data_IF_298030194731
#
_entry.id   IF_298030194731
#
_cell.length_a   1.000
_cell.length_b   1.000
_cell.length_c   1.000
_cell.angle_alpha   90.00
_cell.angle_beta   90.00
_cell.angle_gamma   90.00
#
_symmetry.space_group_name_H-M   'P 1'
#
loop_
_entity.id
_entity.type
_entity.pdbx_description
1 polymer ?
#
# COMPACT_ATOMS: atom_id res chain seq x y z
N UNK A 1 20.24 54.93 16.50
CA UNK A 1 19.09 54.29 17.25
C UNK A 1 18.92 53.06 16.67
N UNK A 2 19.42 51.88 17.05
CA UNK A 2 19.63 50.79 15.99
C UNK A 2 18.45 49.95 16.56
N UNK A 3 17.40 49.35 16.13
CA UNK A 3 16.55 48.30 16.55
C UNK A 3 17.35 47.31 15.92
N UNK A 4 17.51 46.28 17.12
CA UNK A 4 17.95 45.12 17.43
C UNK A 4 17.11 44.52 16.90
N UNK A 5 16.82 43.49 16.12
CA UNK A 5 15.73 42.73 15.76
C UNK A 5 15.38 41.64 16.44
N UNK A 6 14.26 41.17 16.96
CA UNK A 6 13.77 40.40 18.55
C UNK A 6 13.88 39.29 17.49
N UNK A 7 15.23 38.02 17.90
CA UNK A 7 15.01 36.77 17.48
C UNK A 7 14.02 36.10 17.94
N UNK A 8 12.94 35.96 17.28
CA UNK A 8 11.60 34.55 17.90
C UNK A 8 12.17 33.61 18.24
N UNK A 9 11.36 33.34 19.83
CA UNK A 9 12.00 32.37 20.37
C UNK A 9 11.79 30.25 19.58
N UNK A 10 12.80 30.45 19.81
CA UNK A 10 12.64 28.79 19.02
C UNK A 10 11.78 27.75 20.00
N UNK A 11 10.70 26.99 19.09
CA UNK A 11 9.70 26.65 19.48
C UNK A 11 10.05 25.70 20.38
N UNK A 12 9.58 24.82 21.76
CA UNK A 12 10.35 23.90 22.41
C UNK A 12 10.49 22.47 21.64
N UNK A 13 11.50 21.97 21.94
CA UNK A 13 11.45 20.66 21.10
C UNK A 13 10.75 19.67 21.66
N UNK A 14 9.62 19.54 20.48
CA UNK A 14 8.91 18.44 20.92
C UNK A 14 8.76 16.71 20.87
N UNK A 15 8.64 15.68 21.57
CA UNK A 15 9.43 14.35 21.58
C UNK A 15 7.88 14.42 20.19
N UNK A 16 8.65 13.36 18.75
CA UNK A 16 8.06 12.88 17.74
C UNK A 16 7.01 12.34 18.11
N UNK A 17 5.39 12.00 18.07
CA UNK A 17 4.59 10.88 18.54
C UNK A 17 4.79 9.48 17.59
N UNK A 18 4.58 8.35 18.49
CA UNK A 18 4.76 7.24 17.81
C UNK A 18 3.47 6.30 17.19
N UNK A 19 3.16 6.57 16.39
CA UNK A 19 2.43 5.78 15.45
C UNK A 19 2.27 5.06 15.45
N UNK A 20 1.77 3.65 15.84
CA UNK A 20 2.04 2.11 16.10
C UNK A 20 1.64 1.66 14.36
N UNK A 21 0.73 2.13 13.89
CA UNK A 21 0.26 1.71 12.30
C UNK A 21 1.20 2.32 11.14
N UNK A 22 1.58 3.15 11.82
CA UNK A 22 2.60 4.00 10.21
C UNK A 22 3.91 3.27 10.69
N UNK A 23 4.37 3.26 12.07
CA UNK A 23 5.78 2.48 12.29
C UNK A 23 5.81 1.39 11.68
N UNK A 24 4.73 0.20 11.67
CA UNK A 24 4.63 -1.10 11.00
C UNK A 24 4.90 -1.20 9.87
N UNK A 25 3.67 -0.26 9.29
CA UNK A 25 4.01 -0.14 7.92
C UNK A 25 4.73 0.06 7.24
N UNK A 26 5.57 1.27 7.83
CA UNK A 26 7.11 1.54 7.03
C UNK A 26 8.00 0.13 7.50
N UNK A 27 8.37 -0.49 8.54
CA UNK A 27 8.93 -1.86 8.81
C UNK A 27 8.63 -2.68 7.99
N UNK A 28 7.09 -2.35 7.50
CA UNK A 28 7.11 -3.95 6.53
C UNK A 28 7.44 -3.56 5.54
N UNK A 29 7.32 -1.85 4.88
CA UNK A 29 7.83 -1.66 3.14
C UNK A 29 9.28 -1.56 3.69
N UNK A 30 10.10 -1.55 4.58
CA UNK A 30 11.57 -1.82 4.60
C UNK A 30 12.11 -2.93 4.22
N UNK A 31 10.94 -3.69 4.81
CA UNK A 31 11.36 -5.10 4.86
C UNK A 31 11.24 -5.73 3.37
N UNK A 32 10.48 -4.79 2.64
CA UNK A 32 10.24 -5.33 1.22
C UNK A 32 11.52 -4.63 0.20
N UNK A 33 11.56 -3.60 0.58
CA UNK A 33 12.36 -2.87 -0.21
C UNK A 33 14.03 -3.89 0.11
N UNK A 34 14.50 -3.84 1.11
CA UNK A 34 15.98 -4.07 1.78
C UNK A 34 16.32 -5.80 1.16
N UNK A 35 15.04 -6.64 1.56
CA UNK A 35 15.21 -8.05 1.62
C UNK A 35 14.79 -9.04 0.05
N UNK A 36 14.12 -8.28 -0.79
CA UNK A 36 13.16 -8.82 -0.93
C UNK A 36 11.97 -9.86 -1.10
N UNK A 37 11.50 -9.21 0.55
CA UNK A 37 11.02 -10.33 0.72
C UNK A 37 9.69 -9.89 0.41
N UNK A 38 8.53 -11.35 0.65
CA UNK A 38 7.31 -10.74 -0.16
C UNK A 38 6.23 -10.44 0.96
N UNK A 39 5.61 -9.44 0.62
CA UNK A 39 4.49 -8.62 1.82
C UNK A 39 3.87 -9.46 2.17
N UNK A 40 2.93 -10.36 1.74
CA UNK A 40 2.43 -11.54 2.41
C UNK A 40 2.98 -12.53 3.53
N UNK A 41 4.21 -12.60 3.27
CA UNK A 41 5.00 -13.18 4.57
C UNK A 41 5.45 -12.42 5.56
N UNK A 42 5.92 -11.01 5.66
CA UNK A 42 6.58 -9.86 6.18
C UNK A 42 5.11 -9.72 6.80
N UNK A 43 4.16 -9.23 6.31
CA UNK A 43 3.06 -8.47 6.89
C UNK A 43 2.17 -9.64 8.27
N UNK A 44 2.31 -10.65 8.27
CA UNK A 44 2.01 -11.55 9.28
C UNK A 44 2.17 -11.41 10.65
N UNK A 45 3.28 -11.76 10.52
CA UNK A 45 3.80 -11.86 12.13
C UNK A 45 4.44 -10.37 12.67
N UNK A 46 4.14 -9.28 12.05
CA UNK A 46 4.09 -7.85 12.28
C UNK A 46 3.16 -7.71 13.04
N UNK A 47 2.21 -8.14 12.18
CA UNK A 47 0.38 -7.87 12.50
C UNK A 47 0.26 -7.98 14.06
N UNK A 48 0.46 -10.00 13.81
CA UNK A 48 0.59 -10.78 15.38
C UNK A 48 1.51 -10.31 16.68
N UNK A 49 2.00 -9.72 16.43
CA UNK A 49 3.94 -8.99 17.33
C UNK A 49 2.95 -7.65 17.94
N UNK A 50 2.24 -6.67 17.02
CA UNK A 50 1.70 -5.47 17.39
C UNK A 50 0.57 -6.29 18.10
N UNK A 51 -0.48 -7.13 17.91
CA UNK A 51 -1.70 -7.67 18.52
C UNK A 51 -1.05 -7.77 20.15
N UNK A 52 -0.30 -8.42 20.54
CA UNK A 52 -0.12 -8.80 21.53
C UNK A 52 0.54 -7.33 22.23
N UNK A 53 0.50 -6.01 21.97
CA UNK A 53 0.53 -5.03 22.29
C UNK A 53 -0.36 -4.38 23.30
N UNK A 54 -0.55 -3.84 23.92
CA UNK A 54 -1.86 -3.10 24.64
C UNK A 54 -2.08 -1.56 23.74
N UNK A 55 -3.30 -1.54 23.12
CA UNK A 55 -3.95 -0.87 22.36
C UNK A 55 -3.53 -0.83 21.03
N UNK A 56 -3.26 -2.22 20.52
CA UNK A 56 -3.24 -2.16 18.57
C UNK A 56 -4.81 -3.23 18.52
N UNK A 57 -5.49 -2.76 18.17
CA UNK A 57 -7.00 -3.42 17.78
C UNK A 57 -7.28 -3.77 16.42
N UNK A 58 -7.93 -4.55 15.78
CA UNK A 58 -8.57 -5.26 14.67
C UNK A 58 -8.82 -3.85 13.51
N UNK A 59 -8.70 -2.43 14.29
CA UNK A 59 -8.67 -1.56 12.95
C UNK A 59 -7.58 -0.64 12.58
N UNK A 60 -6.68 -0.77 14.21
CA UNK A 60 -4.88 -0.74 13.60
C UNK A 60 -4.75 -1.39 12.75
N UNK A 61 -4.80 -3.08 13.02
CA UNK A 61 -4.46 -4.12 12.08
C UNK A 61 -4.71 -4.06 10.44
N UNK A 62 -6.60 -3.71 10.58
CA UNK A 62 -6.74 -3.38 8.68
C UNK A 62 -6.06 -1.77 8.43
N UNK A 63 -5.63 -1.02 9.17
CA UNK A 63 -5.53 0.29 8.40
C UNK A 63 -4.10 0.11 8.05
N UNK A 64 -2.97 -0.54 9.35
CA UNK A 64 -1.53 -1.12 8.43
C UNK A 64 -1.91 -1.95 7.32
N UNK A 65 -2.62 -2.79 6.89
CA UNK A 65 -2.56 -4.05 6.56
C UNK A 65 -3.04 -3.07 4.85
N UNK A 66 -3.75 -1.94 4.99
CA UNK A 66 -4.35 -1.41 3.62
C UNK A 66 -3.04 -0.37 3.51
N UNK A 67 -2.39 0.29 4.37
CA UNK A 67 -1.17 0.90 3.75
C UNK A 67 0.05 0.58 3.73
N UNK A 68 0.20 -0.69 3.98
CA UNK A 68 1.25 -1.44 3.29
C UNK A 68 0.84 -1.59 1.59
N UNK A 69 -0.12 -2.51 1.38
CA UNK A 69 -0.59 -3.53 0.24
C UNK A 69 -1.03 -2.24 -0.66
N UNK A 70 -1.48 -1.12 -0.23
CA UNK A 70 -2.37 0.04 -0.99
C UNK A 70 -0.97 0.89 -1.48
N UNK A 71 0.36 0.91 -0.71
CA UNK A 71 1.61 1.72 -1.28
C UNK A 71 2.45 0.68 -1.99
N UNK A 72 2.25 -0.54 -2.02
CA UNK A 72 3.15 -1.17 -2.75
C UNK A 72 2.42 -1.42 -4.29
N UNK A 73 1.40 -1.36 -3.90
CA UNK A 73 0.02 -1.94 -5.37
C UNK A 73 0.38 -0.61 -6.26
N UNK A 74 0.80 0.87 -5.48
CA UNK A 74 0.78 2.36 -6.67
C UNK A 74 1.70 2.40 -6.31
N UNK A 75 3.01 1.41 -6.07
CA UNK A 75 4.82 2.15 -5.82
C UNK A 75 5.12 2.56 -7.14
N UNK A 76 4.72 2.53 -8.46
CA UNK A 76 5.05 2.76 -9.75
C UNK A 76 4.73 4.21 -9.82
N UNK A 77 3.07 4.26 -9.41
CA UNK A 77 2.72 5.39 -10.00
C UNK A 77 3.17 6.72 -8.79
N UNK A 78 3.68 5.81 -7.45
CA UNK A 78 4.05 6.93 -6.42
C UNK A 78 5.04 7.65 -6.55
N UNK A 79 6.29 6.44 -7.29
CA UNK A 79 7.64 7.36 -7.57
C UNK A 79 7.54 8.40 -8.74
N UNK A 80 6.98 7.84 -9.63
CA UNK A 80 6.66 9.03 -10.94
C UNK A 80 5.76 10.56 -10.17
N UNK A 81 5.32 10.33 -9.66
CA UNK A 81 4.97 11.13 -8.63
C UNK A 81 5.58 12.21 -7.90
N UNK A 82 6.49 10.89 -6.85
CA UNK A 82 7.28 11.60 -6.25
C UNK A 82 9.24 12.42 -7.15
N UNK A 83 9.18 12.08 -8.30
CA UNK A 83 10.01 12.33 -9.22
C UNK A 83 9.70 13.55 -9.23
N UNK A 84 8.82 13.74 -10.15
CA UNK A 84 7.91 14.87 -10.36
C UNK A 84 7.77 16.19 -9.29
N UNK A 85 8.45 15.96 -7.58
CA UNK A 85 7.94 16.61 -6.71
C UNK A 85 9.64 16.86 -6.24
N UNK A 86 10.69 16.08 -6.81
CA UNK A 86 12.15 16.27 -6.21
C UNK A 86 13.19 16.96 -7.38
N UNK A 87 14.13 17.75 -6.65
CA UNK A 87 14.76 18.15 -7.91
C UNK A 87 15.73 17.68 -8.09
N UNK A 88 15.79 16.18 -7.67
CA UNK A 88 16.78 15.19 -8.05
C UNK A 88 16.15 13.85 -8.34
N UNK A 89 17.16 12.73 -9.28
CA UNK A 89 16.81 11.63 -9.16
C UNK A 89 16.47 10.78 -8.19
N UNK A 90 15.53 9.87 -8.03
CA UNK A 90 14.76 9.42 -7.06
C UNK A 90 16.27 8.21 -6.26
N UNK A 91 16.88 7.63 -7.23
CA UNK A 91 17.83 6.74 -6.93
C UNK A 91 19.14 7.44 -6.05
N UNK A 92 19.35 8.88 -5.97
CA UNK A 92 20.12 9.81 -4.67
C UNK A 92 19.23 10.33 -3.65
N UNK A 93 17.70 9.69 -3.25
CA UNK A 93 17.51 9.53 -2.51
C UNK A 93 17.58 8.73 -1.42
N UNK A 94 17.93 8.68 0.02
CA UNK A 94 18.05 7.61 0.90
C UNK A 94 16.63 6.75 0.86
N UNK A 95 16.97 5.34 0.96
CA UNK A 95 15.62 4.81 0.12
C UNK A 95 14.68 4.59 1.57
N UNK A 96 15.02 4.67 2.97
CA UNK A 96 13.99 4.72 4.00
C UNK A 96 13.04 6.32 3.67
N UNK A 97 13.53 7.22 2.97
CA UNK A 97 13.13 8.49 2.97
C UNK A 97 12.12 8.28 1.59
N UNK A 98 12.33 7.23 0.64
CA UNK A 98 11.77 6.97 -0.32
C UNK A 98 10.59 6.60 0.18
N UNK A 99 10.54 5.33 1.20
CA UNK A 99 9.60 4.32 1.31
C UNK A 99 8.66 5.29 2.63
N UNK A 100 8.91 5.97 3.60
CA UNK A 100 8.26 7.26 3.86
C UNK A 100 7.16 8.14 3.22
N UNK A 101 8.13 8.80 2.15
CA UNK A 101 7.52 9.30 0.92
C UNK A 101 6.07 8.21 0.46
N UNK A 102 6.35 7.42 -0.21
CA UNK A 102 5.17 6.47 -0.85
C UNK A 102 3.93 6.16 -0.13
N UNK A 103 5.01 6.11 1.38
CA UNK A 103 3.29 5.64 2.61
C UNK A 103 2.54 6.85 2.56
N UNK A 104 3.66 7.95 2.40
CA UNK A 104 2.85 9.64 2.83
C UNK A 104 2.03 9.80 1.73
N UNK A 105 2.90 9.41 0.09
CA UNK A 105 1.28 9.20 -1.11
C UNK A 105 0.34 8.39 -1.20
N UNK A 106 0.54 7.35 -0.70
CA UNK A 106 -0.60 6.82 -0.84
C UNK A 106 -1.50 7.22 0.52
N UNK A 107 -1.49 7.50 1.74
CA UNK A 107 -2.33 8.26 2.27
C UNK A 107 -2.90 9.28 2.05
N UNK A 108 -2.10 10.44 1.04
CA UNK A 108 -2.73 11.49 0.40
C UNK A 108 -3.66 11.16 -0.51
N UNK A 109 -3.33 9.86 -1.54
CA UNK A 109 -4.07 10.20 -2.65
C UNK A 109 -4.95 8.22 -3.15
N UNK A 110 -4.25 7.43 -1.98
CA UNK A 110 -4.62 6.28 -2.22
C UNK A 110 -6.20 6.05 -1.03
N UNK A 111 -6.00 6.83 -0.38
CA UNK A 111 -6.93 6.79 1.18
C UNK A 111 -7.80 7.98 1.38
N UNK A 112 -8.83 7.94 2.14
CA UNK A 112 -9.45 8.92 2.86
C UNK A 112 -9.24 9.72 3.99
N UNK A 113 -8.13 9.50 4.14
CA UNK A 113 -7.44 10.28 5.38
C UNK A 113 -7.20 12.04 4.95
N UNK A 114 -7.76 12.20 5.92
CA UNK A 114 -7.37 13.96 5.82
C UNK A 114 -6.13 14.62 5.18
N UNK A 115 -6.20 15.43 4.32
CA UNK A 115 -5.00 15.93 4.02
C UNK A 115 -3.62 16.15 5.01
N UNK A 116 -4.52 16.79 5.52
CA UNK A 116 -3.18 17.79 6.90
C UNK A 116 -2.78 16.33 8.12
N UNK A 117 -3.88 15.76 8.13
CA UNK A 117 -3.35 14.34 9.13
C UNK A 117 -2.65 13.42 8.24
N UNK A 118 -2.78 13.19 7.15
CA UNK A 118 -1.81 12.20 6.43
C UNK A 118 -0.10 12.74 6.23
N UNK A 119 -0.24 14.20 6.05
CA UNK A 119 0.73 14.96 6.15
C UNK A 119 1.66 15.00 7.32
N UNK A 120 0.58 15.45 8.73
CA UNK A 120 1.61 15.35 9.57
C UNK A 120 2.15 13.79 10.60
N UNK A 121 1.22 13.00 9.90
CA UNK A 121 1.16 11.90 10.59
C UNK A 121 2.85 11.28 9.76
N UNK A 122 2.92 11.33 8.55
CA UNK A 122 4.11 10.87 7.48
C UNK A 122 5.13 11.73 8.16
N UNK A 123 5.11 13.07 8.54
CA UNK A 123 6.37 13.49 8.87
C UNK A 123 6.83 12.84 10.77
N UNK A 124 5.85 12.88 11.24
CA UNK A 124 6.00 12.41 12.74
C UNK A 124 6.55 10.86 12.65
N UNK A 125 6.01 10.45 11.62
CA UNK A 125 6.62 8.96 11.58
C UNK A 125 8.37 9.20 10.50
N UNK A 126 8.80 9.81 10.07
CA UNK A 126 9.57 10.50 9.22
C UNK A 126 10.71 11.06 10.20
N UNK A 127 10.43 11.37 11.68
CA UNK A 127 10.57 12.03 12.95
C UNK A 127 11.34 10.86 13.63
N UNK A 128 10.61 10.13 13.79
CA UNK A 128 10.87 8.57 14.63
C UNK A 128 11.86 8.00 14.03
N UNK A 129 11.53 7.53 12.34
CA UNK A 129 12.64 6.53 11.85
C UNK A 129 13.58 6.83 11.52
N UNK A 130 13.28 8.67 10.54
CA UNK A 130 14.94 8.98 10.24
C UNK A 130 15.35 10.41 10.80
N UNK A 131 15.11 10.96 11.83
CA UNK A 131 15.44 11.95 12.34
C UNK A 131 14.55 13.37 12.04
N UNK A 132 14.75 14.47 12.04
CA UNK A 132 14.30 15.65 11.74
C UNK A 132 14.91 16.35 10.81
N UNK A 133 16.07 15.83 10.77
CA UNK A 133 16.73 16.61 9.27
C UNK A 133 16.09 16.45 8.16
N UNK A 134 15.58 15.41 8.29
CA UNK A 134 15.23 14.65 6.60
C UNK A 134 13.33 14.18 6.96
N UNK A 135 13.07 14.56 7.87
CA UNK A 135 11.51 14.78 8.02
C UNK A 135 10.44 16.24 7.72
N UNK A 136 11.74 17.54 7.48
CA UNK A 136 11.24 18.57 6.96
C UNK A 136 11.43 18.13 5.02
N UNK A 137 12.60 17.57 4.60
CA UNK A 137 12.33 17.24 3.03
C UNK A 137 10.91 16.16 3.04
N UNK A 138 10.60 15.00 3.93
CA UNK A 138 9.42 14.32 4.03
C UNK A 138 8.38 15.52 3.82
N UNK A 139 8.33 16.53 5.04
CA UNK A 139 7.38 17.71 4.80
C UNK A 139 6.79 18.77 3.84
N UNK A 140 8.05 18.72 3.05
CA UNK A 140 8.13 19.53 1.92
C UNK A 140 7.87 18.78 0.39
N UNK A 141 7.97 17.70 0.43
CA UNK A 141 7.52 16.62 -0.60
C UNK A 141 6.42 16.69 -0.68
N UNK A 142 5.83 15.99 0.51
CA UNK A 142 4.39 15.46 0.76
C UNK A 142 3.31 16.50 0.82
N UNK A 143 3.36 17.83 1.23
CA UNK A 143 2.78 19.15 0.29
C UNK A 143 2.99 19.43 -0.78
N UNK A 144 3.91 19.47 -1.23
CA UNK A 144 3.92 19.33 -2.80
C UNK A 144 3.27 18.49 -3.64
N UNK A 145 3.61 16.90 -3.22
CA UNK A 145 1.93 15.80 -3.51
C UNK A 145 0.41 16.52 -3.33
N UNK A 146 0.64 16.89 -2.01
CA UNK A 146 -1.13 17.42 -1.62
C UNK A 146 -1.74 18.29 -2.47
N UNK A 147 -1.43 18.72 -3.20
CA UNK A 147 -1.21 19.91 -4.72
C UNK A 147 -2.30 19.42 -5.42
N UNK A 148 -2.64 17.92 -5.87
CA UNK A 148 -3.20 17.68 -6.94
C UNK A 148 -4.30 16.42 -5.96
N UNK A 149 -5.03 15.90 -6.79
CA UNK A 149 -5.72 14.62 -6.35
C UNK A 149 -4.85 13.57 -7.42
N UNK A 150 -5.01 12.19 -7.13
CA UNK A 150 -4.59 11.42 -8.13
C UNK A 150 -4.48 11.47 -9.40
N UNK A 151 -6.09 12.09 -10.31
CA UNK A 151 -5.92 12.13 -11.38
C UNK A 151 -5.57 12.99 -12.17
N UNK A 152 -5.20 14.37 -11.29
CA UNK A 152 -4.74 15.02 -11.63
C UNK A 152 -3.22 15.05 -11.75
N UNK A 153 -2.27 14.30 -10.82
CA UNK A 153 -1.07 14.15 -11.01
C UNK A 153 -0.78 13.28 -11.83
N UNK A 154 -1.44 11.99 -12.53
CA UNK A 154 -1.77 10.87 -13.31
C UNK A 154 -1.69 11.87 -15.39
N UNK A 155 -2.67 12.83 -14.98
CA UNK A 155 -2.36 13.96 -16.40
C UNK A 155 -1.04 14.61 -16.46
N UNK A 156 -0.22 15.10 -15.09
CA UNK A 156 1.18 15.54 -14.99
C UNK A 156 2.42 14.67 -15.41
N UNK A 157 2.16 13.60 -14.96
CA UNK A 157 3.22 12.47 -14.31
C UNK A 157 3.33 11.27 -15.94
N UNK A 158 2.03 11.11 -16.33
CA UNK A 158 2.31 9.89 -16.90
C UNK A 158 2.04 10.45 -18.66
N UNK A 159 2.64 10.18 -19.75
CA UNK A 159 3.01 10.79 -20.88
C UNK A 159 2.03 10.67 -22.08
N UNK A 160 1.44 11.39 -22.83
CA UNK A 160 0.48 11.06 -23.57
C UNK A 160 0.36 9.44 -24.09
N UNK A 161 -1.22 9.12 -24.39
CA UNK A 161 -1.33 7.65 -24.41
C UNK A 161 -1.04 7.79 -25.91
N UNK A 162 -0.92 8.12 -26.52
CA UNK A 162 -1.22 8.50 -28.89
C UNK A 162 0.44 8.32 -28.48
N UNK A 163 1.38 9.03 -27.29
CA UNK A 163 3.10 9.20 -27.96
C UNK A 163 3.90 7.36 -27.33
N UNK A 164 3.32 7.21 -26.31
CA UNK A 164 4.06 6.12 -25.60
C UNK A 164 3.26 5.41 -24.73
N UNK A 165 2.23 4.55 -25.25
CA UNK A 165 1.39 3.82 -24.49
C UNK A 165 1.64 2.83 -23.47
N UNK A 166 2.28 2.56 -23.62
CA UNK A 166 2.94 1.11 -22.64
C UNK A 166 3.55 2.33 -21.52
N UNK A 167 4.18 3.02 -21.57
CA UNK A 167 4.62 3.70 -20.62
C UNK A 167 3.43 4.72 -19.54
N UNK A 168 2.38 4.86 -20.72
CA UNK A 168 1.33 6.13 -20.16
C UNK A 168 0.77 4.58 -19.12
N UNK A 169 0.51 3.61 -19.28
CA UNK A 169 -0.29 2.29 -18.91
C UNK A 169 0.40 1.85 -17.55
N UNK A 170 1.95 1.79 -17.62
CA UNK A 170 2.55 1.26 -16.37
C UNK A 170 2.63 2.29 -15.54
N UNK A 171 2.63 3.91 -15.46
CA UNK A 171 2.49 4.82 -14.68
C UNK A 171 0.91 4.98 -14.08
N UNK A 172 -0.14 4.64 -14.80
CA UNK A 172 -1.37 5.29 -14.72
C UNK A 172 -2.23 4.01 -13.89
N UNK A 173 -1.78 2.49 -13.88
CA UNK A 173 -1.84 1.58 -13.29
C UNK A 173 -0.82 0.80 -12.40
N UNK A 174 0.15 0.99 -12.28
CA UNK A 174 1.20 0.87 -11.31
C UNK A 174 2.25 0.08 -12.13
N UNK A 175 2.06 -0.58 -12.85
CA UNK A 175 3.09 -1.85 -13.60
C UNK A 175 4.26 -0.85 -14.00
N UNK A 176 5.38 -2.27 -13.70
CA UNK A 176 6.58 -1.85 -14.61
C UNK A 176 6.69 -2.10 -16.68
N UNK A 177 7.25 -1.26 -16.88
CA UNK A 177 6.78 -0.81 -18.75
C UNK A 177 6.79 -2.63 -18.67
N UNK A 178 7.72 -3.61 -18.40
CA UNK A 178 8.33 -5.14 -19.34
C UNK A 178 6.86 -5.81 -19.05
N UNK A 179 6.42 -5.47 -17.95
CA UNK A 179 4.94 -6.16 -17.36
C UNK A 179 3.62 -6.27 -18.32
N UNK A 180 3.56 -4.74 -18.40
CA UNK A 180 2.15 -4.39 -19.35
C UNK A 180 2.55 -4.63 -20.86
N UNK A 181 4.43 -4.39 -21.22
CA UNK A 181 4.28 -5.21 -22.68
C UNK A 181 4.24 -6.64 -22.58
N UNK A 182 4.73 -7.27 -21.88
CA UNK A 182 4.14 -8.68 -21.53
C UNK A 182 2.75 -9.39 -21.75
N UNK A 183 1.86 -8.43 -20.34
CA UNK A 183 0.45 -8.48 -20.50
C UNK A 183 -0.27 -8.60 -21.81
N UNK A 184 0.05 -7.05 -22.99
CA UNK A 184 -0.29 -6.96 -24.03
C UNK A 184 -0.21 -7.87 -25.35
N UNK A 185 1.24 -8.76 -24.88
CA UNK A 185 1.53 -9.57 -26.08
C UNK A 185 0.77 -10.61 -25.46
N UNK A 186 0.47 -11.32 -24.49
CA UNK A 186 -0.40 -12.06 -24.32
C UNK A 186 -1.95 -12.11 -24.39
N UNK A 187 -2.20 -10.74 -24.58
CA UNK A 187 -3.73 -10.59 -25.54
C UNK A 187 -3.97 -10.19 -26.49
N UNK A 188 -2.62 -10.56 -27.41
CA UNK A 188 -2.58 -11.07 -28.83
C UNK A 188 -1.79 -9.90 -29.64
N UNK A 189 -1.43 -8.85 -28.96
CA UNK A 189 -0.85 -7.19 -29.52
C UNK A 189 -1.62 -6.51 -29.93
N UNK A 190 -2.80 -6.39 -29.57
CA UNK A 190 -3.82 -5.53 -30.14
C UNK A 190 -3.88 -5.09 -28.52
N UNK A 191 -4.74 -3.67 -28.83
CA UNK A 191 -5.12 -2.70 -27.48
C UNK A 191 -6.28 -2.88 -26.71
N UNK A 192 -6.88 -4.10 -27.27
CA UNK A 192 -8.05 -4.32 -26.64
C UNK A 192 -8.22 -5.21 -25.17
N UNK A 193 -8.68 -4.52 -24.15
CA UNK A 193 -8.60 -5.38 -22.75
C UNK A 193 -7.54 -5.28 -22.53
N UNK A 194 -6.25 -5.07 -22.73
CA UNK A 194 -5.44 -4.26 -21.78
C UNK A 194 -5.30 -3.29 -20.46
N UNK A 195 -6.15 -2.77 -20.11
CA UNK A 195 -6.66 -1.66 -19.45
C UNK A 195 -7.43 -2.26 -18.27
N UNK A 196 -8.70 -2.76 -18.99
CA UNK A 196 -9.32 -3.92 -18.35
C UNK A 196 -8.29 -4.70 -17.28
N UNK A 197 -7.63 -5.48 -17.93
CA UNK A 197 -6.51 -6.80 -17.24
C UNK A 197 -5.59 -5.64 -16.05
N UNK A 198 -4.67 -4.62 -16.37
CA UNK A 198 -4.11 -3.80 -15.72
C UNK A 198 -5.49 -3.60 -14.68
N UNK A 199 -6.22 -2.53 -14.75
CA UNK A 199 -7.36 -2.88 -13.66
C UNK A 199 -7.43 -3.93 -12.85
N UNK A 200 -7.80 -4.96 -13.59
CA UNK A 200 -8.01 -6.15 -12.81
C UNK A 200 -7.04 -6.95 -11.88
N UNK A 201 -5.82 -6.62 -12.51
CA UNK A 201 -4.66 -7.24 -11.13
C UNK A 201 -4.47 -5.88 -10.49
N UNK A 202 -4.66 -5.23 -10.37
CA UNK A 202 -5.07 -3.94 -9.26
C UNK A 202 -6.03 -3.80 -8.52
N UNK A 203 -6.91 -4.55 -8.58
CA UNK A 203 -8.08 -5.19 -7.75
C UNK A 203 -7.54 -5.73 -6.10
N UNK A 204 -8.31 -5.41 -5.06
CA UNK A 204 -7.73 -6.22 -3.73
C UNK A 204 -7.96 -7.93 -3.85
N UNK A 205 -6.98 -8.55 -3.58
CA UNK A 205 -7.40 -9.94 -3.95
C UNK A 205 -8.50 -10.42 -3.01
N UNK A 206 -9.40 -11.18 -3.47
CA UNK A 206 -10.43 -11.76 -2.41
C UNK A 206 -9.31 -12.80 -2.14
N UNK A 207 -10.19 -13.42 -0.51
CA UNK A 207 -9.43 -14.56 0.37
C UNK A 207 -10.39 -15.49 -0.15
N UNK A 208 -9.64 -16.94 -1.04
CA UNK A 208 -10.21 -17.55 -1.45
C UNK A 208 -9.83 -19.09 -0.87
N UNK A 209 -10.95 -20.23 -0.35
CA UNK A 209 -10.96 -20.77 0.15
C UNK A 209 -10.81 -22.62 -0.33
N UNK A 210 -9.88 -23.62 -0.36
CA UNK A 210 -10.26 -24.42 -1.47
C UNK A 210 -11.14 -25.82 -0.32
N UNK A 211 -11.75 -26.27 -0.52
CA UNK A 211 -12.55 -26.98 0.12
C UNK A 211 -11.47 -28.14 -0.55
N UNK A 212 -10.95 -29.12 0.54
CA UNK A 212 -10.11 -30.45 0.48
C UNK A 212 -10.52 -31.75 0.08
N UNK A 213 -11.07 -32.14 -1.03
CA UNK A 213 -11.86 -33.74 -0.90
C UNK A 213 -11.56 -34.20 -0.31
N UNK A 214 -12.67 -34.97 0.36
CA UNK A 214 -12.86 -36.28 1.16
C UNK A 214 -12.23 -35.52 2.97
N UNK A 215 -11.97 -34.38 2.99
CA UNK A 215 -11.92 -33.60 4.19
C UNK A 215 -12.95 -32.68 4.52
N UNK A 216 -13.47 -31.72 3.49
CA UNK A 216 -14.55 -31.16 3.59
C UNK A 216 -15.55 -30.93 2.25
N UNK A 217 -16.27 -30.09 2.51
CA UNK A 217 -17.12 -29.96 1.15
C UNK A 217 -16.91 -28.33 1.01
N UNK A 218 -17.62 -27.83 0.03
CA UNK A 218 -17.48 -26.19 0.06
C UNK A 218 -18.54 -25.85 1.16
N UNK A 219 -20.12 -26.47 0.89
CA UNK A 219 -21.07 -26.09 1.84
C UNK A 219 -20.65 -26.38 3.23
N UNK A 220 -19.96 -27.35 3.59
CA UNK A 220 -19.62 -27.54 5.17
C UNK A 220 -18.47 -26.43 5.30
N UNK A 221 -17.85 -25.49 4.91
CA UNK A 221 -17.06 -24.07 4.85
C UNK A 221 -17.97 -23.16 4.97
N UNK A 222 -18.88 -23.13 3.81
CA UNK A 222 -19.95 -21.95 3.64
C UNK A 222 -20.67 -22.03 5.43
N UNK A 223 -21.29 -23.29 5.83
CA UNK A 223 -21.56 -23.13 7.11
C UNK A 223 -21.05 -22.84 7.78
N UNK A 224 -19.77 -23.33 8.37
CA UNK A 224 -19.15 -22.75 8.92
C UNK A 224 -18.73 -21.50 9.15
N UNK A 225 -18.76 -20.30 7.96
CA UNK A 225 -18.38 -19.19 8.24
C UNK A 225 -19.46 -18.70 8.22
N UNK A 226 -20.90 -19.37 8.48
CA UNK A 226 -22.09 -18.59 8.52
C UNK A 226 -22.56 -17.59 7.18
N UNK A 227 -22.97 -17.79 6.68
CA UNK A 227 -23.46 -17.69 5.16
C UNK A 227 -23.65 -16.15 4.29
N UNK A 228 -23.33 -15.38 5.41
CA UNK A 228 -23.08 -14.06 4.88
C UNK A 228 -21.29 -13.68 4.82
N UNK A 229 -20.89 -14.50 5.37
CA UNK A 229 -19.26 -14.10 5.67
C UNK A 229 -18.55 -15.05 4.17
N UNK A 230 -19.48 -15.55 3.62
CA UNK A 230 -19.04 -16.53 2.34
C UNK A 230 -19.56 -16.99 1.14
N UNK A 231 -18.56 -16.86 0.02
CA UNK A 231 -19.57 -17.19 -1.37
C UNK A 231 -19.09 -18.02 -1.90
N UNK A 232 -19.96 -19.04 -2.73
CA UNK A 232 -19.41 -19.58 -3.82
C UNK A 232 -18.39 -19.36 -4.47
N UNK A 233 -17.02 -19.97 -5.03
CA UNK A 233 -16.09 -19.31 -6.46
C UNK A 233 -16.70 -19.72 -6.99
N UNK A 234 -16.41 -18.57 -8.13
CA UNK A 234 -16.56 -18.57 -9.67
C UNK A 234 -16.72 -19.36 -10.54
N UNK A 235 -15.14 -19.86 -10.54
CA UNK A 235 -14.56 -20.80 -11.59
C UNK A 235 -14.31 -22.25 -10.70
N UNK A 236 -14.45 -22.84 -9.68
CA UNK A 236 -14.30 -24.01 -8.89
C UNK A 236 -15.15 -24.45 -8.29
N UNK A 237 -15.74 -25.54 -8.71
CA UNK A 237 -16.86 -26.12 -7.35
C UNK A 237 -16.06 -26.43 -5.92
N UNK A 238 -15.00 -26.30 -5.48
CA UNK A 238 -14.23 -26.50 -4.27
C UNK A 238 -13.76 -25.49 -3.41
N UNK A 239 -14.34 -23.92 -4.38
CA UNK A 239 -13.72 -22.88 -3.82
C UNK A 239 -14.90 -21.92 -3.06
N UNK A 240 -14.58 -21.49 -1.95
CA UNK A 240 -15.37 -20.75 -1.14
C UNK A 240 -14.62 -19.16 -1.03
N UNK A 241 -15.18 -17.99 -1.11
CA UNK A 241 -14.57 -16.55 -1.43
C UNK A 241 -15.26 -16.30 -0.18
N UNK A 242 -14.15 -15.79 0.56
CA UNK A 242 -14.51 -14.75 1.86
C UNK A 242 -15.40 -13.47 1.55
N UNK A 243 -16.41 -13.15 2.08
CA UNK A 243 -17.34 -11.84 1.79
C UNK A 243 -16.07 -10.41 2.24
N UNK A 244 -15.70 -10.76 3.30
CA UNK A 244 -14.77 -9.08 4.13
C UNK A 244 -13.30 -9.48 4.04
N UNK A 245 -12.93 -10.93 3.28
CA UNK A 245 -11.05 -11.50 3.57
C UNK A 245 -11.37 -11.71 4.90
N UNK A 246 -10.09 -11.67 5.20
CA UNK A 246 -9.77 -12.19 6.93
C UNK A 246 -7.99 -12.54 7.21
N UNK A 247 -8.17 -13.22 8.12
CA UNK A 247 -6.42 -13.68 8.67
C UNK A 247 -7.45 -15.53 8.47
N UNK A 248 -6.97 -16.10 7.14
CA UNK A 248 -6.95 -17.86 6.86
C UNK A 248 -6.64 -18.48 8.15
N UNK A 249 -5.67 -18.42 8.26
CA UNK A 249 -4.95 -19.49 9.51
C UNK A 249 -5.42 -19.33 10.22
N UNK A 250 -7.09 -18.00 10.88
CA UNK A 250 -7.74 -18.22 12.10
C UNK A 250 -8.88 -19.19 11.91
N UNK A 251 -9.12 -19.40 10.58
CA UNK A 251 -10.10 -20.46 10.99
C UNK A 251 -10.16 -22.01 10.93
N UNK A 252 -10.66 -22.55 11.78
CA UNK A 252 -10.44 -23.77 12.12
C UNK A 252 -10.72 -24.98 10.70
N UNK A 253 -11.37 -24.49 10.00
CA UNK A 253 -10.87 -25.54 8.47
C UNK A 253 -9.65 -25.46 7.88
N UNK A 254 -9.01 -24.06 8.15
CA UNK A 254 -7.62 -24.30 7.62
C UNK A 254 -6.72 -25.06 8.66
N UNK A 255 -6.70 -24.58 9.53
CA UNK A 255 -5.81 -25.25 11.22
C UNK A 255 -5.81 -27.10 11.12
N UNK A 256 -6.95 -27.49 11.02
CA UNK A 256 -7.14 -28.89 10.75
C UNK A 256 -6.88 -29.36 9.48
N UNK A 257 -6.58 -28.65 8.58
CA UNK A 257 -5.98 -28.96 6.94
C UNK A 257 -7.87 -29.72 6.66
N UNK A 258 -8.24 -29.00 6.34
CA UNK A 258 -9.47 -29.42 5.94
C UNK A 258 -9.59 -28.28 4.40
N UNK A 259 -9.37 -27.67 4.92
CA UNK A 259 -9.24 -25.83 3.63
C UNK A 259 -7.92 -26.19 3.15
N UNK A 260 -7.69 -25.23 2.04
CA UNK A 260 -6.43 -24.96 1.55
C UNK A 260 -6.81 -23.34 1.12
N UNK A 261 -5.47 -22.47 1.37
CA UNK A 261 -5.93 -21.08 0.98
C UNK A 261 -5.04 -20.53 -0.10
#
# INVERSE_FOLDING_TARGET
MSEQGRRRPSKPYRRPRRDPVRVLAFEALRAVDERDAYANLVLPPLLRKAREQDGFDARDAALATELVYGTLRRQGTYDAIVAACVDRPLREVDPPVLDVLALGAHQLLGTRIPTHAAVSASVELARVVLGDGRARFVNAVLRRVARRDLDGWLEEVAPPYDEDPEEHLAVVHSHPRWIVSALWDALGGGRAGIEELLEADNERPEVTLVARPGRATPAELLDALGGAAGRPGRWSPYAVRLAEGGEPGALDAVREGRAGV
#
